data_IF_859258435635
#
_entry.id   IF_859258435635
#
_cell.length_a   1.000
_cell.length_b   1.000
_cell.length_c   1.000
_cell.angle_alpha   90.00
_cell.angle_beta   90.00
_cell.angle_gamma   90.00
#
_symmetry.space_group_name_H-M   'P 1'
#
loop_
_entity.id
_entity.type
_entity.pdbx_description
1 polymer ?
#
# COMPACT_ATOMS: atom_id res chain seq x y z
N UNK A 1 -21.38 -2.75 -9.70
CA UNK A 1 -21.23 -3.93 -10.09
C UNK A 1 -22.47 -4.88 -10.64
N UNK A 2 -22.20 -5.35 -11.60
CA UNK A 2 -23.33 -6.48 -12.01
C UNK A 2 -22.52 -7.70 -11.14
N UNK A 3 -23.57 -7.74 -10.37
CA UNK A 3 -24.16 -9.35 -9.74
C UNK A 3 -24.27 -10.15 -10.29
N UNK A 4 -23.24 -10.71 -10.63
CA UNK A 4 -23.42 -12.55 -11.68
C UNK A 4 -23.82 -12.94 -10.60
N UNK A 5 -25.17 -13.52 -10.67
CA UNK A 5 -25.74 -14.58 -10.21
C UNK A 5 -25.14 -15.88 -10.66
N UNK A 6 -24.47 -16.19 -9.54
CA UNK A 6 -23.78 -17.58 -10.13
C UNK A 6 -24.47 -18.40 -8.58
N UNK A 7 -24.77 -19.40 -9.24
CA UNK A 7 -24.89 -20.62 -8.45
C UNK A 7 -24.31 -20.82 -7.35
N UNK A 8 -22.91 -20.80 -7.62
CA UNK A 8 -21.19 -20.76 -6.49
C UNK A 8 -21.06 -19.77 -5.62
N UNK A 9 -21.31 -20.07 -4.85
CA UNK A 9 -20.73 -19.21 -3.53
C UNK A 9 -19.18 -18.35 -3.94
N UNK A 10 -18.69 -17.52 -2.96
CA UNK A 10 -17.38 -17.13 -3.68
C UNK A 10 -15.76 -17.78 -2.97
N UNK A 11 -15.89 -18.87 -2.21
CA UNK A 11 -15.36 -19.73 -1.84
C UNK A 11 -14.54 -20.93 -2.96
N UNK A 12 -16.18 -21.33 -3.24
CA UNK A 12 -15.82 -22.65 -4.46
C UNK A 12 -15.52 -21.77 -5.97
N UNK A 13 -15.78 -20.40 -5.95
CA UNK A 13 -14.85 -19.87 -7.34
C UNK A 13 -13.15 -19.44 -6.66
N UNK A 14 -13.52 -19.25 -5.75
CA UNK A 14 -11.84 -19.01 -5.63
C UNK A 14 -11.32 -20.18 -6.14
N UNK A 15 -11.59 -21.68 -5.53
CA UNK A 15 -11.11 -22.77 -6.06
C UNK A 15 -10.78 -22.95 -6.87
N UNK A 16 -11.79 -22.90 -7.52
CA UNK A 16 -11.74 -22.87 -9.11
C UNK A 16 -10.77 -22.03 -9.64
N UNK A 17 -10.50 -21.22 -9.37
CA UNK A 17 -9.25 -20.02 -9.92
C UNK A 17 -7.54 -21.06 -9.16
N UNK A 18 -7.93 -21.02 -8.19
CA UNK A 18 -6.40 -21.98 -8.35
C UNK A 18 -6.43 -23.31 -8.71
N UNK A 19 -7.41 -24.38 -8.97
CA UNK A 19 -7.22 -24.62 -9.99
C UNK A 19 -7.04 -24.94 -11.41
N UNK A 20 -7.83 -23.18 -11.83
CA UNK A 20 -7.24 -23.10 -13.14
C UNK A 20 -5.94 -22.83 -13.19
N UNK A 21 -5.46 -21.87 -12.27
CA UNK A 21 -4.25 -21.75 -11.76
C UNK A 21 -3.14 -22.62 -11.74
N UNK A 22 -3.27 -23.87 -11.19
CA UNK A 22 -2.37 -24.61 -11.00
C UNK A 22 -2.19 -25.55 -12.13
N UNK A 23 -3.09 -25.47 -12.99
CA UNK A 23 -3.02 -26.35 -14.65
C UNK A 23 -2.12 -25.30 -15.45
N UNK A 24 -2.54 -23.91 -15.56
CA UNK A 24 -2.31 -23.06 -16.93
C UNK A 24 -0.91 -22.80 -16.38
N UNK A 25 -0.28 -22.76 -15.26
CA UNK A 25 1.18 -22.24 -14.86
C UNK A 25 1.81 -23.17 -14.37
N UNK A 26 3.26 -22.66 -14.91
CA UNK A 26 4.24 -23.68 -14.68
C UNK A 26 4.83 -23.53 -13.15
N UNK A 27 5.00 -22.17 -13.03
CA UNK A 27 5.32 -21.40 -11.21
C UNK A 27 3.73 -20.64 -11.30
N UNK A 28 4.12 -20.72 -9.50
CA UNK A 28 3.16 -20.44 -8.82
C UNK A 28 3.86 -19.52 -7.57
N UNK A 29 3.53 -18.13 -7.16
CA UNK A 29 3.72 -17.35 -5.67
C UNK A 29 3.01 -16.94 -5.43
N UNK A 30 2.74 -16.90 -4.30
CA UNK A 30 1.75 -15.63 -3.14
C UNK A 30 2.35 -15.00 -2.56
N UNK A 31 2.12 -13.27 -3.39
CA UNK A 31 2.33 -12.69 -2.41
C UNK A 31 1.44 -11.98 -1.32
N UNK A 32 2.84 -12.39 -0.13
CA UNK A 32 1.91 -12.83 1.04
C UNK A 32 2.59 -11.36 2.19
N UNK A 33 1.80 -10.80 2.42
CA UNK A 33 1.87 -9.77 3.11
C UNK A 33 1.28 -10.25 4.60
N UNK A 34 1.19 -11.15 5.41
CA UNK A 34 1.04 -11.06 6.53
C UNK A 34 -0.62 -10.52 7.29
N UNK A 35 -1.21 -10.24 6.35
CA UNK A 35 -2.33 -9.22 6.38
C UNK A 35 -3.47 -10.83 6.39
N UNK A 36 -4.80 -10.56 6.51
CA UNK A 36 -6.02 -11.68 6.72
C UNK A 36 -6.22 -11.80 5.01
N UNK A 37 -6.58 -11.04 4.56
CA UNK A 37 -6.23 -11.33 3.50
C UNK A 37 -5.65 -12.70 2.26
N UNK A 38 -4.11 -12.33 2.18
CA UNK A 38 -2.65 -13.06 2.00
C UNK A 38 -2.52 -14.27 2.90
N UNK A 39 -3.56 -14.47 4.09
CA UNK A 39 -3.11 -15.32 5.15
C UNK A 39 -4.53 -16.40 4.17
N UNK A 40 -5.73 -15.84 3.56
CA UNK A 40 -6.56 -16.79 3.55
C UNK A 40 -6.14 -17.11 2.10
N UNK A 41 -5.51 -16.77 1.00
CA UNK A 41 -5.01 -16.49 -0.07
C UNK A 41 -3.60 -17.89 -0.06
N UNK A 42 -3.37 -17.81 0.87
CA UNK A 42 -2.15 -18.78 1.05
C UNK A 42 -2.86 -19.74 1.73
N UNK A 43 -3.32 -20.17 2.31
CA UNK A 43 -4.37 -21.34 2.89
C UNK A 43 -5.03 -21.70 1.36
N UNK A 44 -6.22 -21.07 0.51
CA UNK A 44 -6.29 -21.82 -0.74
C UNK A 44 -5.60 -22.33 -1.58
N UNK A 45 -4.31 -21.87 -1.72
CA UNK A 45 -3.23 -22.11 -2.82
C UNK A 45 -2.48 -23.02 -2.24
N UNK A 46 -2.29 -23.77 -0.70
CA UNK A 46 -1.96 -24.51 0.07
C UNK A 46 -3.02 -25.84 0.05
N UNK A 47 -4.32 -25.61 -0.20
CA UNK A 47 -4.92 -26.73 -0.15
C UNK A 47 -5.33 -26.91 -2.13
N UNK A 48 -5.47 -25.82 -2.68
CA UNK A 48 -5.53 -26.26 -4.57
C UNK A 48 -3.89 -27.14 -4.53
N UNK A 49 -2.78 -26.63 -4.49
CA UNK A 49 -1.08 -27.24 -4.60
C UNK A 49 -0.91 -28.79 -4.12
N UNK A 50 -1.61 -29.01 -2.95
CA UNK A 50 -2.15 -30.20 -2.62
C UNK A 50 -2.90 -31.35 -3.62
N UNK A 51 -4.11 -30.51 -3.43
CA UNK A 51 -4.71 -31.20 -4.46
C UNK A 51 -3.98 -31.38 -6.34
N UNK A 52 -3.56 -30.61 -6.27
CA UNK A 52 -2.25 -30.81 -7.91
C UNK A 52 -1.24 -31.60 -8.36
N UNK A 53 -0.58 -32.19 -6.74
CA UNK A 53 0.68 -32.87 -6.37
C UNK A 53 1.77 -31.54 -6.49
N UNK A 54 1.51 -30.29 -6.47
CA UNK A 54 2.24 -29.26 -6.67
C UNK A 54 2.91 -28.62 -5.51
N UNK A 55 3.12 -28.80 -4.17
CA UNK A 55 3.33 -28.87 -2.91
C UNK A 55 4.98 -28.83 -2.59
N UNK A 56 5.79 -28.14 -1.97
CA UNK A 56 5.25 -27.05 -1.43
C UNK A 56 4.96 -25.55 -2.26
N UNK A 57 4.30 -24.76 -1.80
CA UNK A 57 3.48 -23.20 -2.31
C UNK A 57 4.73 -22.32 -2.20
N UNK A 58 4.89 -22.00 -3.27
CA UNK A 58 6.08 -20.39 -2.83
C UNK A 58 4.99 -19.17 -2.73
N UNK A 59 5.89 -18.42 -1.72
CA UNK A 59 5.57 -17.31 -1.30
C UNK A 59 6.24 -16.32 -0.53
N UNK A 60 5.84 -14.97 -1.12
CA UNK A 60 6.89 -13.73 -1.21
C UNK A 60 6.52 -12.98 0.16
N UNK A 61 7.31 -12.92 1.10
CA UNK A 61 6.90 -11.54 1.86
C UNK A 61 8.12 -10.67 2.07
N UNK A 62 8.23 -9.46 2.11
CA UNK A 62 8.74 -8.55 1.82
C UNK A 62 8.80 -7.64 3.89
N UNK A 63 9.56 -7.84 4.02
CA UNK A 63 9.59 -7.34 5.37
C UNK A 63 9.99 -6.02 5.48
N UNK A 64 9.23 -4.97 6.36
CA UNK A 64 9.73 -3.66 5.97
C UNK A 64 10.30 -3.16 7.76
N UNK A 65 10.77 -4.38 8.40
CA UNK A 65 10.85 -3.40 9.37
C UNK A 65 9.85 -3.44 10.60
N UNK A 66 9.78 -2.73 10.45
CA UNK A 66 8.75 -1.55 11.30
C UNK A 66 7.22 -2.28 11.11
N UNK A 67 7.15 -3.41 11.40
CA UNK A 67 5.62 -4.41 11.60
C UNK A 67 5.34 -4.61 13.10
N UNK A 68 3.89 -5.14 13.45
CA UNK A 68 3.57 -5.22 14.72
C UNK A 68 4.32 -6.59 14.73
N UNK A 69 4.16 -6.93 16.47
CA UNK A 69 4.72 -8.50 16.30
C UNK A 69 4.24 -9.25 15.82
N UNK A 70 3.24 -9.19 16.17
CA UNK A 70 2.08 -10.03 15.89
C UNK A 70 1.81 -10.79 14.41
N UNK A 71 2.16 -9.45 13.53
CA UNK A 71 2.70 -10.13 12.03
C UNK A 71 3.86 -10.50 11.75
N UNK A 72 4.95 -10.66 12.64
CA UNK A 72 5.90 -10.75 12.26
C UNK A 72 5.61 -12.61 12.99
N UNK A 73 5.14 -12.77 14.05
CA UNK A 73 4.88 -14.03 14.29
C UNK A 73 3.71 -14.74 13.86
N UNK A 74 2.87 -14.32 12.94
CA UNK A 74 2.40 -14.78 12.06
C UNK A 74 3.09 -15.11 10.68
N UNK A 75 3.60 -14.56 10.41
CA UNK A 75 4.32 -14.58 8.86
C UNK A 75 5.55 -15.88 9.65
N UNK A 76 5.93 -16.16 10.33
CA UNK A 76 7.19 -17.10 11.57
C UNK A 76 6.29 -18.23 11.25
N UNK A 77 4.80 -18.67 12.03
CA UNK A 77 4.10 -19.78 11.96
C UNK A 77 3.79 -20.44 10.23
N UNK A 78 3.45 -19.36 9.53
CA UNK A 78 3.22 -19.64 7.88
C UNK A 78 4.11 -20.01 7.64
N UNK A 79 5.30 -19.68 7.41
CA UNK A 79 6.58 -19.86 7.00
C UNK A 79 7.01 -21.12 7.45
N UNK A 80 7.22 -21.35 8.41
CA UNK A 80 7.41 -22.80 9.28
C UNK A 80 6.44 -24.09 8.85
N UNK A 81 5.58 -23.73 8.17
CA UNK A 81 4.82 -24.83 7.72
C UNK A 81 5.52 -25.79 6.47
N UNK A 82 5.87 -26.77 6.42
CA UNK A 82 6.25 -27.46 5.57
C UNK A 82 5.91 -27.38 3.96
N UNK A 83 4.65 -27.08 3.56
CA UNK A 83 3.68 -26.82 2.74
C UNK A 83 4.12 -25.47 1.85
N UNK A 84 4.78 -25.02 2.46
CA UNK A 84 5.25 -23.41 2.17
C UNK A 84 6.72 -23.75 1.83
N UNK A 85 7.23 -22.51 0.83
CA UNK A 85 9.01 -22.55 0.34
C UNK A 85 8.58 -20.88 0.20
N UNK A 86 9.34 -19.91 1.39
CA UNK A 86 9.29 -18.71 1.83
C UNK A 86 10.44 -17.95 0.76
N UNK A 87 10.76 -16.84 0.56
CA UNK A 87 11.14 -15.97 0.41
C UNK A 87 10.87 -14.28 1.56
N UNK A 88 11.48 -14.48 2.34
CA UNK A 88 10.99 -13.58 3.65
C UNK A 88 12.37 -12.86 3.44
N UNK A 89 12.23 -11.64 2.84
CA UNK A 89 13.07 -10.10 2.18
C UNK A 89 13.06 -9.16 3.50
N UNK A 90 14.11 -9.42 4.02
CA UNK A 90 15.08 -8.58 5.00
C UNK A 90 16.29 -7.30 4.54
N UNK A 91 15.69 -6.74 2.83
CA UNK A 91 16.93 -6.07 2.58
C UNK A 91 16.32 -4.06 2.53
N UNK A 92 17.16 -3.61 2.27
CA UNK A 92 17.25 -2.35 2.39
C UNK A 92 16.49 -1.64 1.78
N UNK A 93 15.49 -1.65 1.58
CA UNK A 93 14.31 -1.19 0.68
C UNK A 93 13.88 0.02 1.09
N UNK A 94 14.00 0.89 0.06
CA UNK A 94 13.62 2.46 0.01
C UNK A 94 12.18 2.69 0.24
N UNK A 95 11.72 3.43 1.41
CA UNK A 95 9.96 3.35 1.39
C UNK A 95 9.28 4.33 1.49
N UNK A 96 8.27 4.65 0.96
CA UNK A 96 7.78 6.01 1.44
C UNK A 96 7.42 6.51 2.65
N UNK A 97 7.92 7.83 3.44
CA UNK A 97 7.41 7.93 4.49
C UNK A 97 6.84 9.25 4.65
N UNK A 98 5.46 9.20 4.66
CA UNK A 98 4.24 9.73 4.53
C UNK A 98 3.70 10.23 5.58
N UNK A 99 4.68 10.19 6.61
CA UNK A 99 4.61 11.05 8.07
C UNK A 99 5.29 12.22 8.40
N UNK A 100 6.44 12.69 7.67
CA UNK A 100 7.49 13.48 7.67
C UNK A 100 7.28 14.22 6.04
N UNK A 101 7.07 15.59 6.78
CA UNK A 101 7.55 16.22 4.87
C UNK A 101 9.09 16.38 5.05
N UNK A 102 9.93 16.19 5.92
CA UNK A 102 11.28 16.77 5.45
C UNK A 102 12.12 15.32 5.20
N UNK A 103 11.72 14.30 5.70
CA UNK A 103 12.07 13.16 5.22
C UNK A 103 11.13 12.25 5.04
N UNK A 104 10.22 11.95 3.57
CA UNK A 104 9.49 11.67 2.50
C UNK A 104 9.75 10.59 2.47
N UNK A 105 11.16 9.55 2.60
CA UNK A 105 11.30 8.39 2.59
C UNK A 105 12.26 7.75 3.58
N UNK A 106 12.35 6.56 4.48
CA UNK A 106 13.06 5.92 5.19
C UNK A 106 13.80 4.57 4.69
N UNK A 107 14.62 4.10 4.75
CA UNK A 107 15.26 2.93 4.06
C UNK A 107 15.02 1.68 5.63
N UNK A 108 14.32 0.40 5.56
CA UNK A 108 14.03 -0.29 5.71
C UNK A 108 15.65 -0.94 6.38
N UNK A 109 15.73 -2.09 7.36
CA UNK A 109 16.81 -2.85 7.36
C UNK A 109 18.49 -2.21 6.93
N UNK A 110 18.28 -0.82 7.10
CA UNK A 110 19.46 -0.23 6.63
C UNK A 110 20.66 -0.40 7.95
N UNK A 111 21.28 -0.95 7.29
CA UNK A 111 22.58 -1.16 8.00
C UNK A 111 23.59 -0.08 8.91
N UNK A 112 23.36 0.97 7.84
CA UNK A 112 24.16 2.40 8.62
C UNK A 112 23.36 2.65 9.51
N UNK A 113 22.39 2.31 10.19
CA UNK A 113 21.46 2.92 11.48
C UNK A 113 20.74 1.37 11.96
N UNK A 114 21.56 0.36 12.36
CA UNK A 114 21.27 -0.99 13.13
C UNK A 114 21.13 -0.81 14.47
N UNK A 115 21.86 0.00 14.77
CA UNK A 115 21.70 0.48 16.71
C UNK A 115 19.84 0.74 16.92
N UNK A 116 19.47 1.62 15.90
CA UNK A 116 18.20 2.05 15.91
C UNK A 116 17.14 1.06 15.38
N UNK A 117 17.63 -0.09 14.59
CA UNK A 117 16.59 -0.84 14.55
C UNK A 117 14.99 -1.17 15.28
N UNK A 118 14.12 -1.24 14.60
CA UNK A 118 12.54 -1.34 15.63
C UNK A 118 13.31 -2.92 16.26
N UNK A 119 13.56 -3.79 15.59
CA UNK A 119 14.16 -5.71 15.96
C UNK A 119 15.35 -5.99 15.36
N UNK A 120 15.41 -6.69 15.72
CA UNK A 120 16.40 -8.25 15.05
C UNK A 120 15.65 -8.83 13.95
N UNK A 121 17.15 -9.05 12.93
CA UNK A 121 16.28 -10.18 11.64
C UNK A 121 15.50 -11.27 12.48
N UNK A 122 14.29 -11.84 11.94
CA UNK A 122 13.73 -12.73 12.05
C UNK A 122 14.94 -14.17 12.05
N UNK A 123 14.69 -15.33 12.91
CA UNK A 123 15.01 -16.37 12.96
C UNK A 123 14.16 -17.37 12.30
N UNK A 124 14.27 -17.53 11.65
CA UNK A 124 13.56 -18.67 10.19
C UNK A 124 14.28 -18.90 9.12
N UNK A 125 14.54 -19.93 8.75
CA UNK A 125 15.31 -20.26 7.31
C UNK A 125 15.24 -19.68 5.93
N UNK A 126 14.04 -19.13 5.78
CA UNK A 126 13.51 -18.19 4.71
C UNK A 126 13.80 -17.15 4.61
N UNK A 127 14.71 -16.95 5.87
CA UNK A 127 14.93 -14.96 6.05
C UNK A 127 16.25 -14.67 4.85
N UNK A 128 15.92 -13.57 4.18
CA UNK A 128 16.83 -13.57 3.41
C UNK A 128 17.28 -12.04 3.70
N UNK A 129 18.99 -11.68 4.26
CA UNK A 129 19.11 -10.44 4.06
C UNK A 129 20.52 -10.33 3.49
N UNK A 130 20.89 -11.05 2.67
CA UNK A 130 22.11 -11.06 1.61
C UNK A 130 21.83 -10.34 0.43
N UNK A 131 22.17 -9.01 0.60
CA UNK A 131 22.12 -8.09 -0.67
C UNK A 131 22.43 -8.71 -1.83
N UNK A 132 23.07 -9.50 -2.26
CA UNK A 132 23.80 -10.10 -3.39
C UNK A 132 22.83 -11.57 -3.82
N UNK A 133 21.89 -11.72 -3.06
CA UNK A 133 20.75 -13.03 -3.36
C UNK A 133 20.01 -12.70 -4.39
N UNK A 134 19.33 -11.46 -4.77
CA UNK A 134 18.77 -11.51 -6.16
C UNK A 134 19.49 -10.67 -7.04
N UNK A 135 20.46 -10.94 -8.25
CA UNK A 135 21.11 -10.29 -8.81
C UNK A 135 20.51 -9.16 -9.56
N UNK A 136 19.70 -8.79 -9.39
CA UNK A 136 18.37 -7.41 -9.72
C UNK A 136 18.74 -6.48 -8.41
N UNK A 137 19.04 -6.88 -7.27
CA UNK A 137 18.62 -5.94 -6.43
C UNK A 137 19.76 -5.03 -6.13
N UNK A 138 19.60 -3.57 -5.96
CA UNK A 138 20.59 -2.39 -5.23
C UNK A 138 19.95 -1.90 -4.09
N UNK A 139 21.45 -1.46 -3.11
CA UNK A 139 20.68 -0.63 -2.22
C UNK A 139 19.96 0.65 -2.43
N UNK A 140 18.27 0.95 -1.96
CA UNK A 140 17.60 2.12 -1.92
C UNK A 140 16.84 1.53 -3.20
N UNK A 141 16.55 0.56 -3.95
CA UNK A 141 15.57 0.29 -5.14
C UNK A 141 14.13 0.23 -4.37
N UNK A 142 13.43 0.66 -4.85
CA UNK A 142 11.48 0.75 -4.41
C UNK A 142 10.94 -0.16 -4.40
N UNK A 143 10.23 -0.36 -3.65
CA UNK A 143 9.49 -1.83 -3.69
C UNK A 143 8.54 -1.43 -4.73
N UNK A 144 8.11 -0.91 -5.86
CA UNK A 144 7.94 -0.90 -6.84
C UNK A 144 8.43 -1.22 -7.82
N UNK A 145 9.90 -1.20 -7.84
CA UNK A 145 10.78 -2.02 -8.68
C UNK A 145 10.79 -3.40 -8.14
N UNK A 146 11.20 -3.73 -6.71
CA UNK A 146 11.55 -4.93 -6.48
C UNK A 146 10.68 -5.81 -7.03
N UNK A 147 9.02 -5.67 -6.65
CA UNK A 147 8.04 -6.83 -6.93
C UNK A 147 7.90 -7.39 -8.33
N UNK A 148 7.91 -6.23 -9.16
CA UNK A 148 8.13 -6.89 -10.86
C UNK A 148 9.68 -7.27 -11.30
N UNK A 149 10.13 -7.08 -10.12
CA UNK A 149 12.08 -7.67 -10.78
C UNK A 149 12.28 -9.11 -10.06
N UNK A 150 11.41 -9.00 -8.68
CA UNK A 150 11.77 -10.70 -8.29
C UNK A 150 10.54 -11.47 -9.49
N UNK A 151 9.10 -11.05 -9.58
CA UNK A 151 8.54 -11.80 -10.26
C UNK A 151 9.05 -12.29 -11.24
N UNK A 152 9.84 -11.20 -12.78
CA UNK A 152 10.85 -11.63 -13.73
C UNK A 152 11.70 -12.97 -13.39
N UNK A 153 13.16 -12.57 -12.15
CA UNK A 153 13.61 -12.89 -11.78
C UNK A 153 12.91 -14.90 -10.98
N UNK A 154 11.88 -14.97 -10.42
CA UNK A 154 11.11 -16.23 -9.88
C UNK A 154 10.60 -16.67 -11.37
N UNK A 155 10.13 -16.37 -12.23
CA UNK A 155 9.50 -16.68 -13.41
C UNK A 155 10.78 -17.71 -14.14
N UNK A 156 12.35 -17.41 -14.18
CA UNK A 156 13.10 -18.43 -15.02
C UNK A 156 12.87 -18.48 -16.59
N UNK A 157 11.95 -17.28 -17.09
CA UNK A 157 11.19 -17.59 -18.39
C UNK A 157 10.22 -18.61 -18.60
N UNK A 158 9.37 -18.75 -17.41
CA UNK A 158 8.22 -19.96 -17.65
C UNK A 158 7.16 -19.08 -17.33
N UNK A 159 6.26 -20.16 -17.97
CA UNK A 159 4.49 -18.71 -17.42
C UNK A 159 4.37 -19.00 -16.25
N UNK A 160 3.75 -17.85 -15.34
CA UNK A 160 4.10 -17.68 -14.13
C UNK A 160 3.17 -16.79 -13.41
N UNK A 161 2.42 -17.43 -12.46
CA UNK A 161 1.11 -16.65 -12.07
C UNK A 161 1.76 -16.24 -10.75
N UNK A 162 1.53 -14.50 -10.18
CA UNK A 162 1.77 -14.06 -8.97
C UNK A 162 0.39 -13.74 -8.72
N UNK A 163 -0.12 -14.98 -7.55
CA UNK A 163 -1.04 -14.75 -6.65
C UNK A 163 -1.30 -13.06 -5.83
N UNK A 164 -2.19 -12.49 -5.88
CA UNK A 164 -2.11 -11.33 -5.14
C UNK A 164 -3.66 -11.05 -4.61
N UNK A 165 -3.42 -11.08 -3.18
CA UNK A 165 -5.10 -11.09 -2.08
C UNK A 165 -5.85 -9.69 -2.33
N UNK A 166 -5.65 -9.14 -3.47
CA UNK A 166 -6.73 -7.98 -3.56
C UNK A 166 -8.45 -8.20 -3.72
N UNK A 167 -9.04 -7.24 -2.84
CA UNK A 167 -10.25 -7.22 -3.37
C UNK A 167 -10.94 -6.31 -3.72
N UNK A 168 -12.11 -5.50 -4.66
CA UNK A 168 -12.48 -4.65 -5.02
C UNK A 168 -13.46 -4.11 -4.27
N UNK A 169 -13.77 -4.72 -2.82
CA UNK A 169 -14.54 -4.53 -1.90
C UNK A 169 -13.59 -3.31 -1.33
N UNK A 170 -12.20 -3.30 -1.37
CA UNK A 170 -11.11 -2.79 -0.17
C UNK A 170 -10.77 -1.41 -0.49
N UNK A 171 -10.92 -0.86 -1.92
CA UNK A 171 -10.86 0.29 -2.50
C UNK A 171 -11.29 0.82 -3.88
N UNK A 172 -11.21 1.94 -4.40
CA UNK A 172 -11.67 2.12 -5.66
C UNK A 172 -10.76 1.85 -6.79
N UNK A 173 -8.97 2.01 -6.04
CA UNK A 173 -8.04 2.00 -6.68
C UNK A 173 -7.94 0.52 -7.19
N UNK A 174 -8.39 -0.48 -6.21
CA UNK A 174 -7.93 -2.27 -5.77
C UNK A 174 -9.32 -2.39 -7.17
N UNK A 175 -10.68 -2.00 -6.98
CA UNK A 175 -11.49 -1.83 -7.85
C UNK A 175 -11.23 -1.67 -9.68
N UNK A 176 -10.15 -0.56 -9.78
CA UNK A 176 -10.18 -0.31 -11.03
C UNK A 176 -8.96 -1.03 -11.59
N UNK A 177 -8.01 -1.59 -10.77
CA UNK A 177 -6.78 -2.33 -10.77
C UNK A 177 -7.03 -3.60 -11.65
N UNK A 178 -8.49 -4.33 -11.38
CA UNK A 178 -9.32 -5.54 -11.56
C UNK A 178 -9.83 -5.11 -12.94
N UNK A 179 -10.69 -4.11 -12.81
CA UNK A 179 -11.98 -3.94 -13.45
C UNK A 179 -10.96 -3.27 -15.03
N UNK A 180 -9.91 -3.02 -15.33
CA UNK A 180 -9.94 -1.81 -16.22
C UNK A 180 -9.72 -3.29 -17.14
N UNK A 181 -9.90 -2.77 -18.42
CA UNK A 181 -10.37 -3.28 -20.02
C UNK A 181 -8.72 -2.80 -20.60
N UNK A 182 -8.17 -1.85 -20.35
CA UNK A 182 -7.04 -1.71 -21.13
C UNK A 182 -5.85 -2.77 -20.43
N UNK A 183 -6.34 -3.58 -19.16
CA UNK A 183 -4.76 -4.52 -19.16
C UNK A 183 -5.07 -5.66 -19.63
N UNK A 184 -4.36 -6.66 -20.28
CA UNK A 184 -3.75 -7.40 -20.99
C UNK A 184 -4.63 -8.57 -19.85
N UNK A 185 -5.46 -9.28 -20.27
CA UNK A 185 -5.68 -10.61 -19.37
C UNK A 185 -5.41 -11.77 -20.08
N UNK A 186 -4.92 -13.04 -19.15
CA UNK A 186 -5.22 -14.20 -20.06
C UNK A 186 -6.33 -14.82 -20.22
N UNK A 187 -6.67 -15.14 -21.26
CA UNK A 187 -8.48 -15.85 -21.68
C UNK A 187 -9.26 -14.77 -21.03
N UNK A 188 -9.09 -14.29 -21.26
CA UNK A 188 -9.93 -12.38 -21.01
C UNK A 188 -10.85 -13.03 -19.83
N UNK A 189 -10.30 -13.49 -18.55
CA UNK A 189 -10.24 -13.42 -17.07
C UNK A 189 -9.78 -12.16 -16.51
N UNK A 190 -10.95 -11.65 -15.88
CA UNK A 190 -11.21 -10.67 -15.17
C UNK A 190 -10.32 -10.31 -14.09
N UNK A 191 -9.92 -11.46 -13.14
CA UNK A 191 -9.09 -11.51 -11.90
C UNK A 191 -7.26 -12.05 -12.77
N UNK A 192 -6.96 -11.44 -13.61
CA UNK A 192 -5.54 -11.91 -14.31
C UNK A 192 -5.05 -10.43 -15.30
N UNK A 193 -3.91 -10.11 -14.71
CA UNK A 193 -3.21 -9.46 -15.26
C UNK A 193 -2.07 -9.74 -15.57
N UNK A 194 -1.26 -9.11 -17.16
CA UNK A 194 -0.09 -9.47 -17.38
C UNK A 194 0.73 -8.11 -17.14
N UNK A 195 1.69 -8.76 -16.15
CA UNK A 195 2.98 -7.78 -15.55
C UNK A 195 3.41 -6.96 -16.52
N UNK A 196 3.89 -7.10 -17.61
CA UNK A 196 5.28 -6.66 -18.35
C UNK A 196 4.03 -6.42 -19.62
N UNK A 197 3.38 -6.00 -20.38
CA UNK A 197 2.06 -5.73 -21.35
C UNK A 197 3.07 -6.03 -22.34
N UNK A 198 4.83 -5.26 -22.56
CA UNK A 198 5.39 -4.64 -23.90
C UNK A 198 6.73 -5.51 -24.22
N UNK A 199 6.43 -6.77 -23.23
CA UNK A 199 7.22 -7.74 -23.66
C UNK A 199 7.26 -9.42 -23.68
N UNK A 200 7.85 -10.21 -24.08
CA UNK A 200 7.44 -11.47 -24.69
C UNK A 200 7.10 -12.84 -23.23
N UNK A 201 7.26 -11.73 -21.93
CA UNK A 201 7.06 -13.01 -20.36
C UNK A 201 5.23 -12.90 -20.75
N UNK A 202 5.51 -14.29 -19.99
CA UNK A 202 4.04 -15.12 -19.31
C UNK A 202 3.56 -14.61 -18.54
N UNK A 203 4.35 -13.57 -17.57
CA UNK A 203 3.89 -13.43 -15.79
C UNK A 203 2.60 -12.18 -15.68
N UNK A 204 1.81 -13.11 -15.09
CA UNK A 204 0.50 -12.64 -14.36
C UNK A 204 0.56 -12.31 -13.38
N UNK A 205 -0.43 -10.81 -12.92
CA UNK A 205 -0.79 -11.39 -11.20
C UNK A 205 -2.19 -11.54 -11.60
N UNK A 206 -2.20 -12.76 -10.74
CA UNK A 206 -3.45 -13.46 -10.35
C UNK A 206 -4.55 -12.82 -9.30
N UNK A 207 -5.66 -12.46 -8.69
CA UNK A 207 -6.56 -11.57 -7.96
C UNK A 207 -7.51 -13.00 -7.55
N UNK A 208 -7.19 -14.38 -7.02
CA UNK A 208 -8.43 -15.72 -7.23
C UNK A 208 -9.37 -14.82 -6.27
N UNK A 209 -9.25 -13.87 -5.10
CA UNK A 209 -9.98 -13.66 -4.38
C UNK A 209 -11.01 -12.30 -4.55
N UNK A 210 -10.97 -12.01 -5.60
CA UNK A 210 -11.06 -10.55 -5.85
C UNK A 210 -12.93 -10.17 -5.73
N UNK A 211 -13.50 -10.64 -5.49
CA UNK A 211 -14.92 -10.66 -5.43
C UNK A 211 -15.62 -11.07 -4.09
N UNK A 212 -14.52 -11.54 -3.28
CA UNK A 212 -14.78 -11.32 -1.57
C UNK A 212 -15.06 -9.93 -1.02
N UNK A 213 -15.98 -10.44 -0.07
CA UNK A 213 -16.02 -9.33 0.75
C UNK A 213 -15.20 -9.39 2.46
N UNK A 214 -14.95 -8.61 3.45
CA UNK A 214 -13.82 -8.38 4.50
C UNK A 214 -14.97 -9.54 5.46
N UNK A 215 -16.37 -10.16 5.53
CA UNK A 215 -17.07 -11.31 5.97
C UNK A 215 -16.45 -12.60 5.39
N UNK A 216 -16.17 -12.67 4.05
CA UNK A 216 -15.94 -13.66 3.51
C UNK A 216 -14.38 -14.06 4.07
N UNK A 217 -13.67 -13.63 4.23
CA UNK A 217 -12.17 -13.52 4.84
C UNK A 217 -12.35 -14.24 6.24
N UNK A 218 -13.37 -13.80 6.76
CA UNK A 218 -13.49 -14.23 8.23
C UNK A 218 -14.23 -15.55 8.31
N UNK A 219 -15.04 -15.83 7.07
CA UNK A 219 -16.11 -16.87 7.50
C UNK A 219 -15.09 -17.96 6.64
N UNK A 220 -14.10 -18.16 5.68
CA UNK A 220 -13.10 -18.65 5.63
C UNK A 220 -12.29 -19.20 6.63
N UNK A 221 -11.73 -18.67 7.32
CA UNK A 221 -10.95 -18.85 8.03
C UNK A 221 -11.94 -19.54 9.37
N UNK A 222 -12.88 -19.46 9.42
CA UNK A 222 -13.57 -20.09 11.00
C UNK A 222 -14.21 -21.15 10.20
N UNK A 223 -14.40 -21.31 9.65
CA UNK A 223 -15.24 -22.42 9.02
C UNK A 223 -13.81 -23.44 8.90
N UNK A 224 -12.97 -22.97 7.92
CA UNK A 224 -11.74 -24.44 7.83
C UNK A 224 -10.72 -23.98 8.55
N UNK A 225 -10.93 -23.47 10.01
CA UNK A 225 -9.91 -23.46 10.92
C UNK A 225 -8.43 -22.78 10.95
N UNK A 226 -8.71 -22.21 9.70
CA UNK A 226 -7.11 -21.71 9.35
C UNK A 226 -6.54 -21.20 10.52
N UNK A 227 -5.18 -20.66 10.58
CA UNK A 227 -4.42 -19.64 11.46
C UNK A 227 -4.69 -18.03 10.70
N UNK A 228 -4.64 -17.24 11.55
CA UNK A 228 -4.80 -15.63 11.48
C UNK A 228 -3.61 -15.00 12.07
N UNK A 229 -3.64 -13.60 11.63
CA UNK A 229 -2.87 -12.57 12.33
C UNK A 229 -3.28 -11.85 13.77
N UNK A 230 -3.31 -12.22 14.74
CA UNK A 230 -3.49 -12.22 16.17
C UNK A 230 -3.98 -10.76 16.23
N UNK A 231 -2.89 -9.71 15.34
CA UNK A 231 -2.96 -8.64 15.81
C UNK A 231 -4.98 -7.95 15.46
N UNK A 232 -5.68 -8.28 14.46
CA UNK A 232 -7.07 -8.46 14.58
C UNK A 232 -7.62 -8.74 15.36
N UNK A 233 -7.95 -9.24 16.56
CA UNK A 233 -8.24 -9.51 17.47
C UNK A 233 -7.95 -8.72 18.05
N UNK A 234 -6.76 -7.37 18.46
CA UNK A 234 -6.30 -6.01 19.17
C UNK A 234 -7.02 -5.52 18.61
N UNK A 235 -7.32 -5.39 17.33
CA UNK A 235 -7.73 -3.97 16.16
C UNK A 235 -9.15 -4.27 16.61
N UNK A 236 -10.09 -5.59 16.76
CA UNK A 236 -11.80 -5.50 17.16
C UNK A 236 -11.65 -5.10 18.66
N UNK A 237 -11.07 -5.62 20.18
CA UNK A 237 -10.59 -5.09 20.91
C UNK A 237 -10.60 -3.60 20.99
N UNK A 238 -9.98 -2.99 20.52
CA UNK A 238 -9.65 -1.59 20.46
C UNK A 238 -11.06 -1.01 20.16
N UNK A 239 -11.77 -1.76 18.97
CA UNK A 239 -13.23 -1.28 18.83
C UNK A 239 -12.97 -0.97 17.29
N UNK A 240 -11.62 -1.21 17.15
CA UNK A 240 -11.83 -0.99 14.88
C UNK A 240 -12.99 -1.85 14.37
N UNK A 241 -13.67 -1.18 13.34
CA UNK A 241 -14.65 -2.12 13.06
C UNK A 241 -13.95 -2.58 12.11
N UNK A 242 -14.81 -4.02 11.47
CA UNK A 242 -14.26 -4.93 10.56
C UNK A 242 -13.20 -4.87 9.07
N UNK A 243 -14.42 -3.81 9.01
CA UNK A 243 -13.91 -3.16 7.70
C UNK A 243 -12.99 -1.65 7.47
N UNK A 244 -12.44 -1.67 8.45
CA UNK A 244 -11.27 -0.39 8.63
C UNK A 244 -10.27 -1.62 9.06
N UNK A 245 -10.01 -2.69 9.52
CA UNK A 245 -9.03 -3.49 10.21
C UNK A 245 -8.32 -3.64 9.17
N UNK A 246 -6.54 -3.02 8.99
CA UNK A 246 -6.16 -3.16 7.55
C UNK A 246 -4.34 -3.37 7.94
N UNK A 247 -4.02 -4.43 7.58
CA UNK A 247 -2.30 -3.52 7.79
C UNK A 247 -1.76 -3.89 6.15
N UNK A 248 -0.53 -2.82 6.53
CA UNK A 248 0.13 -2.01 5.47
C UNK A 248 1.23 -1.61 6.20
N UNK A 249 2.22 -1.10 5.34
CA UNK A 249 3.42 -0.28 5.42
C UNK A 249 3.06 1.06 6.34
N UNK A 250 3.46 0.80 7.96
CA UNK A 250 2.46 1.75 8.62
C UNK A 250 2.80 3.11 8.64
N UNK A 251 4.01 3.78 7.44
CA UNK A 251 3.97 4.95 7.39
C UNK A 251 3.50 5.43 6.10
N UNK A 252 2.82 4.62 4.89
CA UNK A 252 2.66 4.31 4.00
C UNK A 252 1.59 5.62 3.55
N UNK A 253 1.20 6.27 2.35
CA UNK A 253 0.07 6.91 2.23
C UNK A 253 -1.43 6.14 2.77
N UNK A 254 -1.57 4.96 3.32
CA UNK A 254 -2.32 4.22 3.07
C UNK A 254 -2.53 4.42 4.72
N UNK A 255 -1.98 4.21 5.19
CA UNK A 255 -2.09 3.70 6.70
C UNK A 255 -1.65 4.79 7.82
N UNK A 256 -1.77 5.73 7.48
CA UNK A 256 -1.42 7.17 8.44
C UNK A 256 -2.61 7.00 9.39
N UNK A 257 -3.98 6.90 8.56
CA UNK A 257 -5.57 6.40 9.63
C UNK A 257 -4.75 5.44 10.89
N UNK A 258 -4.02 4.28 10.72
CA UNK A 258 -3.85 3.39 11.65
C UNK A 258 -2.63 3.93 12.26
N UNK A 259 -2.04 4.63 12.07
CA UNK A 259 -0.50 4.74 13.18
C UNK A 259 -0.63 4.93 14.65
N UNK A 260 -2.04 5.74 15.27
CA UNK A 260 -2.43 5.74 16.30
C UNK A 260 -2.83 4.47 17.11
N UNK A 261 -3.20 3.30 16.62
CA UNK A 261 -2.85 1.89 16.97
C UNK A 261 -1.85 1.51 17.18
N UNK A 262 -0.48 1.49 16.59
CA UNK A 262 0.60 1.05 17.12
C UNK A 262 0.87 1.74 18.30
N UNK A 263 0.68 2.77 18.69
CA UNK A 263 0.65 3.19 20.17
C UNK A 263 -0.16 2.71 20.99
N UNK A 264 -1.07 2.02 20.66
CA UNK A 264 -2.61 1.34 21.58
C UNK A 264 -2.18 0.13 21.89
N UNK A 265 -1.77 -0.45 20.71
CA UNK A 265 -1.90 -2.38 20.55
C UNK A 265 -0.04 -2.39 20.74
N UNK A 266 0.99 -1.80 20.45
CA UNK A 266 2.26 -1.88 21.22
C UNK A 266 2.82 -0.76 20.90
N UNK A 267 2.81 -0.43 22.73
CA UNK A 267 3.48 1.14 22.98
C UNK A 267 5.04 0.68 23.42
N UNK A 268 5.33 -0.48 23.38
CA UNK A 268 6.80 -1.15 23.61
C UNK A 268 7.50 -0.79 21.78
N UNK A 269 6.64 -1.70 20.68
CA UNK A 269 7.10 -1.30 19.44
C UNK A 269 7.27 0.20 19.29
N UNK A 270 5.96 0.74 19.47
CA UNK A 270 5.81 2.41 18.98
C UNK A 270 7.26 3.08 19.87
N UNK A 271 7.87 3.05 21.08
CA UNK A 271 8.43 3.90 20.94
C UNK A 271 9.78 3.85 20.24
N UNK A 272 10.06 2.82 19.64
CA UNK A 272 11.37 2.05 19.09
C UNK A 272 10.75 3.00 17.28
N UNK A 273 9.95 2.56 17.05
CA UNK A 273 9.18 3.39 15.67
C UNK A 273 9.93 4.62 15.86
N UNK A 274 8.90 5.57 16.88
CA UNK A 274 9.31 7.16 17.15
C UNK A 274 10.80 7.20 16.74
N UNK A 275 11.64 7.07 17.21
CA UNK A 275 13.09 7.04 17.23
C UNK A 275 13.32 6.62 15.67
N UNK A 276 12.89 5.63 15.04
CA UNK A 276 13.56 5.24 13.68
C UNK A 276 13.11 5.77 12.50
N UNK A 277 12.10 6.29 12.60
CA UNK A 277 10.90 6.91 11.46
C UNK A 277 10.82 8.24 12.14
N UNK A 278 11.65 9.38 11.04
CA UNK A 278 11.12 10.95 10.93
C UNK A 278 10.02 11.05 11.12
N UNK A 279 9.23 12.05 12.22
CA UNK A 279 7.67 12.42 11.89
C UNK A 279 6.81 11.40 12.58
N UNK A 280 6.85 10.22 12.87
CA UNK A 280 6.18 9.25 13.48
C UNK A 280 5.53 9.87 14.25
N UNK A 281 5.94 10.30 15.51
CA UNK A 281 5.26 10.83 17.08
C UNK A 281 3.85 12.12 16.53
N UNK A 282 4.50 13.23 15.61
CA UNK A 282 3.97 14.27 14.84
C UNK A 282 2.56 13.94 14.11
N UNK A 283 2.85 12.72 13.44
CA UNK A 283 1.68 11.56 12.46
C UNK A 283 0.96 11.07 13.57
N UNK A 284 1.25 10.53 14.70
CA UNK A 284 0.46 10.24 15.43
C UNK A 284 -0.50 11.46 16.01
N UNK A 285 -0.06 12.34 16.78
CA UNK A 285 -1.18 13.81 17.19
C UNK A 285 -1.56 14.27 15.96
N UNK A 286 -1.42 13.95 15.25
CA UNK A 286 -2.62 14.69 14.39
C UNK A 286 -3.79 13.72 13.80
N UNK A 287 -3.10 12.54 13.91
CA UNK A 287 -4.09 10.85 13.92
C UNK A 287 -5.11 10.78 14.80
N UNK A 288 -4.74 11.23 15.82
CA UNK A 288 -5.82 11.00 17.36
C UNK A 288 -6.29 11.98 17.19
N UNK A 289 -5.97 13.19 17.14
CA UNK A 289 -6.84 14.42 17.23
C UNK A 289 -7.49 14.83 16.07
N UNK A 290 -7.30 14.58 15.23
CA UNK A 290 -7.80 15.13 13.80
C UNK A 290 -7.80 13.44 12.43
N UNK A 291 -8.99 13.03 12.98
CA UNK A 291 -9.54 12.28 12.01
C UNK A 291 -9.98 13.11 10.87
N UNK A 292 -10.26 14.49 11.27
CA UNK A 292 -10.90 15.45 10.29
C UNK A 292 -9.77 16.47 9.21
N UNK A 293 -8.64 16.32 10.08
CA UNK A 293 -7.81 16.81 9.43
C UNK A 293 -6.90 16.12 8.02
N UNK A 294 -7.04 14.87 8.47
CA UNK A 294 -6.46 14.16 7.31
C UNK A 294 -7.21 13.80 5.90
N UNK A 295 -8.34 14.20 6.05
CA UNK A 295 -9.26 14.49 4.71
C UNK A 295 -10.08 13.62 4.54
N UNK A 296 -10.61 12.74 5.74
CA UNK A 296 -12.19 11.88 5.40
C UNK A 296 -13.32 12.39 6.37
N UNK A 297 -13.19 13.62 6.55
CA UNK A 297 -14.37 14.79 6.53
C UNK A 297 -13.88 16.14 6.67
N UNK A 298 -14.68 16.80 6.61
CA UNK A 298 -15.02 18.12 6.15
C UNK A 298 -13.84 19.34 6.62
N UNK A 299 -13.26 19.55 6.05
CA UNK A 299 -12.22 20.65 6.64
C UNK A 299 -12.66 21.90 7.29
N UNK A 300 -12.44 21.86 8.54
CA UNK A 300 -13.40 23.05 9.58
C UNK A 300 -12.28 24.03 9.33
N UNK A 301 -12.63 24.98 8.91
CA UNK A 301 -12.38 26.23 8.85
C UNK A 301 -11.96 27.02 9.85
N UNK A 302 -11.16 28.03 10.27
CA UNK A 302 -11.14 28.80 11.67
C UNK A 302 -12.44 29.98 11.28
N UNK A 303 -12.75 30.58 12.05
CA UNK A 303 -13.83 31.81 11.93
C UNK A 303 -14.22 32.78 10.92
N UNK A 304 -14.57 33.03 9.83
CA UNK A 304 -14.83 33.83 9.50
C UNK A 304 -13.76 33.80 8.36
N UNK A 305 -13.46 32.55 8.10
CA UNK A 305 -12.32 32.33 6.84
C UNK A 305 -12.79 32.00 5.91
N UNK A 306 -12.34 32.10 4.50
CA UNK A 306 -12.79 31.23 3.21
C UNK A 306 -11.82 29.91 3.22
N UNK A 307 -12.13 29.47 1.84
CA UNK A 307 -10.62 28.25 1.81
C UNK A 307 -9.75 28.31 1.28
N UNK A 308 -9.90 29.50 0.25
CA UNK A 308 -8.86 30.59 -0.26
C UNK A 308 -7.87 31.45 0.73
N UNK A 309 -8.51 32.29 1.49
CA UNK A 309 -7.36 31.84 2.56
C UNK A 309 -6.97 31.44 3.38
N UNK A 310 -7.66 30.11 3.78
CA UNK A 310 -6.86 29.67 4.57
C UNK A 310 -5.82 28.79 3.76
N UNK A 311 -6.07 28.45 3.03
CA UNK A 311 -4.96 28.24 2.34
C UNK A 311 -3.89 29.21 1.92
N UNK A 312 -3.69 30.33 1.49
CA UNK A 312 -2.90 31.48 2.04
C UNK A 312 -2.37 31.41 3.02
N UNK A 313 -3.32 31.29 4.54
CA UNK A 313 -2.51 30.83 5.44
C UNK A 313 -1.27 29.45 5.34
N UNK A 314 -2.11 28.27 5.02
CA UNK A 314 -1.11 27.65 5.35
C UNK A 314 0.00 27.49 4.62
N UNK A 315 0.18 28.04 3.28
CA UNK A 315 1.33 28.47 2.70
C UNK A 315 1.80 29.33 3.19
N UNK A 316 1.76 30.09 4.30
CA UNK A 316 2.47 31.02 4.89
C UNK A 316 3.04 30.69 5.57
N UNK A 317 2.42 29.44 6.41
CA UNK A 317 3.11 29.17 7.37
C UNK A 317 3.81 27.94 7.11
N UNK A 318 4.60 27.49 5.69
CA UNK A 318 5.08 26.14 5.12
C UNK A 318 7.06 27.18 5.24
N UNK A 319 8.10 26.07 5.68
CA UNK A 319 9.10 27.00 4.56
C UNK A 319 9.44 27.34 3.47
N UNK A 320 9.75 28.32 2.97
CA UNK A 320 9.91 28.90 1.39
C UNK A 320 9.96 27.96 0.55
N UNK A 321 10.53 26.74 0.96
CA UNK A 321 11.14 25.80 -0.41
C UNK A 321 9.90 25.10 -0.38
N UNK A 322 9.02 24.76 0.73
CA UNK A 322 7.80 24.19 0.17
C UNK A 322 6.82 25.20 -0.60
N UNK A 323 7.14 26.20 0.14
CA UNK A 323 5.90 27.31 -0.57
C UNK A 323 5.71 27.25 -2.04
N UNK A 324 7.10 27.01 -2.43
CA UNK A 324 7.35 27.28 -3.84
C UNK A 324 7.20 26.75 -4.17
N UNK A 325 7.41 25.02 -4.18
CA UNK A 325 6.91 24.16 -4.84
C UNK A 325 5.11 23.92 -4.79
N UNK A 326 4.13 24.39 -3.70
CA UNK A 326 2.90 24.30 -4.27
C UNK A 326 2.29 24.86 -5.11
N UNK A 327 2.95 26.09 -4.37
CA UNK A 327 2.62 27.98 -5.54
C UNK A 327 3.07 27.35 -6.83
N UNK A 328 4.05 26.62 -7.19
CA UNK A 328 4.09 26.59 -8.44
C UNK A 328 2.71 25.11 -9.18
N UNK A 329 2.81 24.44 -8.53
CA UNK A 329 1.51 23.49 -8.70
C UNK A 329 0.30 24.33 -8.97
N UNK A 330 -0.03 24.91 -7.94
CA UNK A 330 -1.34 25.41 -7.54
C UNK A 330 -1.65 26.45 -8.81
N UNK A 331 -0.32 27.31 -8.94
CA UNK A 331 -1.00 28.26 -10.30
C UNK A 331 -0.96 27.82 -11.50
N UNK A 332 -0.46 26.70 -11.39
CA UNK A 332 0.07 25.61 -13.17
C UNK A 332 -1.86 25.35 -12.62
N UNK A 333 -2.39 25.04 -11.76
CA UNK A 333 -3.64 24.09 -11.59
C UNK A 333 -4.80 25.41 -11.74
N UNK A 334 -4.35 26.76 -11.66
CA UNK A 334 -5.13 27.70 -11.83
C UNK A 334 -5.77 28.25 -13.11
N UNK A 335 -4.04 28.31 -13.37
CA UNK A 335 -4.23 28.64 -15.64
C UNK A 335 -5.10 27.32 -15.76
N UNK A 336 -4.61 26.27 -16.06
CA UNK A 336 -5.26 25.51 -16.34
C UNK A 336 -6.60 25.48 -16.22
N UNK A 337 -7.60 25.71 -15.15
CA UNK A 337 -9.25 25.95 -15.15
C UNK A 337 -9.66 27.24 -15.81
N UNK A 338 -8.66 27.82 -15.58
CA UNK A 338 -9.02 29.40 -16.52
C UNK A 338 -9.13 29.26 -17.89
N UNK A 339 -8.29 29.04 -18.75
CA UNK A 339 -8.09 28.22 -19.77
C UNK A 339 -9.31 27.20 -20.40
N UNK A 340 -9.80 26.59 -18.80
CA UNK A 340 -11.05 25.75 -19.82
C UNK A 340 -12.32 26.35 -19.80
N UNK A 341 -12.40 27.62 -19.12
CA UNK A 341 -13.46 28.65 -19.05
C UNK A 341 -13.81 29.15 -17.49
N UNK A 342 -13.07 28.66 -16.43
CA UNK A 342 -13.53 28.81 -15.34
C UNK A 342 -12.82 30.18 -14.63
N UNK A 343 -13.36 31.10 -15.17
CA UNK A 343 -12.26 32.81 -14.60
C UNK A 343 -12.36 32.58 -13.52
N UNK A 344 -12.97 32.10 -12.45
CA UNK A 344 -12.83 32.39 -11.20
C UNK A 344 -13.26 31.03 -10.41
N UNK A 345 -11.73 30.58 -9.65
CA UNK A 345 -12.21 29.49 -9.01
C UNK A 345 -13.15 29.81 -7.50
N UNK A 346 -14.27 28.63 -7.73
CA UNK A 346 -15.00 28.65 -6.25
C UNK A 346 -14.34 28.59 -4.90
N UNK A 347 -14.77 28.93 -3.57
CA UNK A 347 -14.24 28.54 -2.63
C UNK A 347 -14.46 26.86 -2.54
N UNK A 348 -16.13 26.64 -2.92
CA UNK A 348 -16.52 25.10 -2.49
C UNK A 348 -17.39 24.69 -3.83
N UNK A 349 -17.35 23.40 -4.34
CA UNK A 349 -17.99 22.72 -5.18
C UNK A 349 -18.17 21.69 -4.74
N UNK A 350 -19.58 21.09 -6.15
CA UNK A 350 -20.07 19.87 -5.45
C UNK A 350 -19.36 18.64 -4.98
N UNK A 351 -19.54 17.98 -3.58
CA UNK A 351 -18.57 17.19 -3.36
C UNK A 351 -18.07 15.29 -4.44
N UNK A 352 -19.22 15.33 -4.91
CA UNK A 352 -19.04 13.73 -6.36
C UNK A 352 -17.94 14.69 -7.19
N UNK A 353 -18.63 15.94 -7.43
CA UNK A 353 -17.34 16.65 -8.49
C UNK A 353 -15.83 16.88 -8.10
N UNK A 354 -15.88 17.33 -7.02
CA UNK A 354 -14.62 17.54 -6.76
C UNK A 354 -14.22 16.26 -6.52
N UNK A 355 -14.64 15.50 -6.17
CA UNK A 355 -13.57 13.69 -5.71
C UNK A 355 -13.50 13.18 -7.11
N UNK A 356 -14.43 13.14 -8.42
CA UNK A 356 -14.42 12.86 -9.79
C UNK A 356 -13.35 13.83 -10.21
N UNK A 357 -12.97 15.30 -9.61
CA UNK A 357 -11.84 15.92 -9.75
C UNK A 357 -12.38 16.55 -10.97
N UNK A 358 -13.52 16.88 -11.67
CA UNK A 358 -14.34 17.06 -12.75
C UNK A 358 -14.85 18.84 -12.71
N UNK A 359 -14.42 19.72 -10.84
CA UNK A 359 -14.44 20.42 -10.95
C UNK A 359 -13.55 21.58 -9.95
N UNK A 360 -12.84 22.77 -10.02
CA UNK A 360 -11.88 23.40 -9.41
C UNK A 360 -12.77 23.84 -7.83
N UNK A 361 -11.81 24.22 -6.98
CA UNK A 361 -12.37 24.63 -5.72
C UNK A 361 -10.64 25.19 -4.97
N UNK A 362 -11.10 25.97 -3.90
CA UNK A 362 -9.91 26.12 -3.01
C UNK A 362 -10.06 25.03 -1.85
N UNK A 363 -11.43 24.63 -1.67
CA UNK A 363 -11.19 23.55 -0.72
C UNK A 363 -10.54 22.34 -1.27
N UNK A 364 -10.51 21.65 -2.62
CA UNK A 364 -9.40 20.75 -3.31
C UNK A 364 -7.95 21.39 -2.92
N UNK A 365 -7.93 22.57 -2.94
CA UNK A 365 -6.26 23.06 -3.20
C UNK A 365 -5.85 23.06 -1.42
N UNK A 366 -6.87 23.34 -0.38
CA UNK A 366 -6.65 23.19 1.04
C UNK A 366 -6.60 21.78 1.66
N UNK A 367 -7.36 20.58 0.69
CA UNK A 367 -7.47 19.34 1.27
C UNK A 367 -5.66 18.69 0.47
N UNK A 368 -5.09 19.34 -0.61
CA UNK A 368 -3.74 18.66 -0.79
C UNK A 368 -2.96 19.67 -0.05
N UNK A 369 -2.86 20.90 0.67
CA UNK A 369 -1.91 21.69 1.69
C UNK A 369 -1.77 20.85 2.88
N UNK A 370 -3.44 20.56 3.72
CA UNK A 370 -3.57 19.73 4.68
C UNK A 370 -2.49 18.52 4.79
N UNK A 371 -3.08 17.62 3.44
CA UNK A 371 -2.49 16.34 3.25
C UNK A 371 -0.99 16.34 3.38
N UNK A 372 -0.36 17.40 3.12
CA UNK A 372 1.21 17.50 2.67
C UNK A 372 0.79 16.34 1.57
N UNK A 373 0.06 16.87 0.25
CA UNK A 373 0.51 15.70 -1.05
C UNK A 373 0.69 16.78 -2.00
N UNK A 374 2.37 16.17 -1.76
CA UNK A 374 3.54 16.76 -2.31
C UNK A 374 3.41 16.66 -4.00
N UNK A 375 3.34 15.53 -4.49
CA UNK A 375 3.03 15.22 -6.01
C UNK A 375 1.52 16.34 -6.28
N UNK A 376 0.86 16.78 -5.45
CA UNK A 376 -0.93 17.56 -5.83
C UNK A 376 -1.72 16.42 -6.81
N UNK A 377 -1.42 15.20 -6.10
CA UNK A 377 -2.41 14.46 -6.74
C UNK A 377 -3.81 14.72 -6.41
N UNK A 378 -4.34 15.42 -5.27
CA UNK A 378 -5.51 15.75 -5.15
C UNK A 378 -5.91 17.26 -6.46
N UNK A 379 -5.16 17.76 -7.06
CA UNK A 379 -4.97 19.04 -8.09
C UNK A 379 -4.83 18.15 -9.23
N UNK A 380 -4.59 16.36 -9.93
CA UNK A 380 -4.59 15.96 -10.96
C UNK A 380 -2.96 15.89 -11.57
N UNK A 381 -2.04 15.91 -11.40
CA UNK A 381 -0.89 16.06 -11.41
C UNK A 381 -0.25 14.56 -11.15
N UNK A 382 1.02 13.91 -11.49
CA UNK A 382 0.92 12.97 -11.62
C UNK A 382 2.42 12.83 -11.11
N UNK A 383 3.05 11.92 -10.43
CA UNK A 383 4.63 11.50 -9.98
C UNK A 383 5.10 10.71 -11.34
N UNK A 384 6.14 11.89 -11.40
CA UNK A 384 7.30 11.52 -12.57
C UNK A 384 8.31 11.34 -12.45
N UNK A 385 9.35 10.63 -12.69
CA UNK A 385 10.80 10.22 -12.54
C UNK A 385 11.69 11.62 -12.29
N UNK A 386 11.27 12.28 -13.10
CA UNK A 386 11.97 13.69 -13.25
C UNK A 386 11.38 14.65 -11.58
N UNK A 387 10.13 14.43 -11.05
CA UNK A 387 10.12 15.08 -10.22
C UNK A 387 10.26 14.30 -8.99
N UNK A 388 10.76 13.28 -8.66
CA UNK A 388 11.28 12.29 -7.66
C UNK A 388 12.67 12.90 -7.68
N UNK A 389 13.46 13.24 -8.83
CA UNK A 389 15.04 13.84 -8.56
C UNK A 389 14.69 14.98 -8.11
N UNK A 390 14.14 16.12 -8.74
CA UNK A 390 13.85 17.70 -8.16
C UNK A 390 13.83 17.29 -6.74
N UNK A 391 12.73 16.14 -5.81
CA UNK A 391 12.48 16.07 -4.68
C UNK A 391 13.85 15.86 -3.63
N UNK A 392 14.33 14.95 -4.36
CA UNK A 392 15.75 14.33 -3.54
C UNK A 392 16.57 15.58 -3.67
N UNK A 393 16.73 16.61 -4.47
CA UNK A 393 17.77 17.94 -4.71
C UNK A 393 17.05 19.05 -3.41
N UNK A 394 15.71 19.06 -3.64
CA UNK A 394 15.27 19.77 -2.84
C UNK A 394 15.31 19.62 -1.30
N UNK A 395 15.77 18.27 -0.80
CA UNK A 395 15.73 17.59 0.39
C UNK A 395 17.72 17.56 0.52
N UNK A 396 17.94 17.55 -0.41
CA UNK A 396 19.82 17.50 -0.07
C UNK A 396 19.92 18.85 0.53
N UNK A 397 19.31 20.26 0.09
CA UNK A 397 20.02 21.56 0.01
C UNK A 397 19.05 21.86 1.30
N UNK A 398 18.22 21.35 1.42
CA UNK A 398 17.50 21.57 2.87
C UNK A 398 18.12 21.32 4.41
N UNK A 399 19.31 20.02 4.35
CA UNK A 399 20.26 18.96 5.04
C UNK A 399 21.25 19.82 4.93
N UNK A 400 21.41 20.62 4.05
CA UNK A 400 22.36 21.26 3.78
C UNK A 400 22.72 22.33 4.84
N UNK A 401 21.56 23.57 4.52
CA UNK A 401 21.04 24.59 5.04
C UNK A 401 20.64 24.41 6.34
N UNK A 402 20.65 23.01 7.45
CA UNK A 402 20.42 22.85 8.73
C UNK A 402 21.56 22.61 9.36
#
# INVERSE_FOLDING_TARGET
>A
MKKYNSKKNVYQAACERFDYIYTHFERVCVSFSNGKDSGVLLNLAIEAARRHGKLPVNALYIDFEAQYSHAIEFTQRMFSRPEVTGWWVCLPIHLRNAVSQIVPYWICWDEDKKESWIRDFPQNPHVITDLNYFPFFYKGMEFEDFVPLFAKWFSMGKKTAICVGIRSDESLNRYRTISSQRKIKLDNKQWTTKLYPKDDSYIYNCYPIYDWKAEDIWTANGRNKWDYNHIYDLMYKAGVPLSQQRLCQPYGDDQRQGLYLFKILEPETWAKVVNRVAGANMGNRYTEHNRKALGYNDIILPPNMSYEQYAQMLLNSMPSIWKEHYMEKINKFLEWWKEKGEKIIPDTADKKDEAAKKKPSWRRICKVLIKNDWWCKGLSFSQTKKELEKQVELINRLNEEL
#
